data_IF_205597968137
#
_entry.id   IF_205597968137
#
_cell.length_a   1.000
_cell.length_b   1.000
_cell.length_c   1.000
_cell.angle_alpha   90.00
_cell.angle_beta   90.00
_cell.angle_gamma   90.00
#
_symmetry.space_group_name_H-M   'P 1'
#
loop_
_entity.id
_entity.type
_entity.pdbx_description
1 polymer ?
#
# COMPACT_ATOMS: atom_id res chain seq x y z
N UNK A 1 15.91 -9.44 -12.24
CA UNK A 1 15.41 -8.28 -11.98
C UNK A 1 13.73 -8.31 -12.22
N UNK A 2 12.50 -8.51 -11.86
CA UNK A 2 11.51 -8.21 -12.08
C UNK A 2 10.99 -6.50 -13.28
N UNK A 3 10.81 -7.42 -14.63
CA UNK A 3 10.42 -6.50 -15.67
C UNK A 3 9.47 -5.09 -14.44
N UNK A 4 9.92 -3.85 -14.92
CA UNK A 4 8.95 -3.10 -14.46
C UNK A 4 7.68 -3.67 -15.46
N UNK A 5 6.63 -3.09 -14.56
CA UNK A 5 5.09 -3.29 -15.05
C UNK A 5 4.71 -2.49 -16.17
N UNK A 6 5.12 -1.28 -16.54
CA UNK A 6 5.03 -0.38 -17.41
C UNK A 6 5.46 -1.13 -18.73
N UNK A 7 7.31 -1.24 -18.71
CA UNK A 7 7.76 -2.17 -19.74
C UNK A 7 7.17 -3.42 -20.09
N UNK A 8 6.54 -4.11 -19.42
CA UNK A 8 5.97 -6.01 -19.60
C UNK A 8 4.86 -5.48 -20.36
N UNK A 9 3.93 -4.53 -19.87
CA UNK A 9 2.52 -3.87 -20.60
C UNK A 9 2.70 -3.71 -22.06
N UNK A 10 4.08 -2.36 -22.16
CA UNK A 10 4.09 -2.07 -23.43
C UNK A 10 4.71 -3.11 -24.58
N UNK A 11 5.62 -4.15 -23.77
CA UNK A 11 5.76 -5.16 -24.74
C UNK A 11 4.77 -6.34 -25.15
N UNK A 12 3.89 -6.32 -24.66
CA UNK A 12 2.43 -7.53 -24.90
C UNK A 12 1.48 -6.50 -25.50
N UNK A 13 1.38 -4.96 -25.62
CA UNK A 13 0.60 -4.08 -26.94
C UNK A 13 1.14 -4.43 -27.97
N UNK A 14 3.01 -3.89 -27.86
CA UNK A 14 3.60 -4.22 -29.35
C UNK A 14 3.63 -5.32 -30.07
N UNK A 15 3.78 -6.93 -29.02
CA UNK A 15 3.71 -7.39 -29.82
C UNK A 15 1.94 -8.12 -30.55
N UNK A 16 1.19 -7.56 -29.89
CA UNK A 16 -0.33 -8.11 -30.39
C UNK A 16 -0.52 -6.85 -31.84
N UNK A 17 -0.20 -5.61 -31.36
CA UNK A 17 0.37 -4.71 -32.87
C UNK A 17 0.72 -5.24 -34.04
N UNK A 18 1.89 -6.00 -34.03
CA UNK A 18 2.47 -6.74 -34.67
C UNK A 18 2.22 -7.52 -35.43
N UNK A 19 1.80 -8.66 -34.67
CA UNK A 19 1.15 -9.75 -35.03
C UNK A 19 -0.18 -9.82 -36.14
N UNK A 20 -0.84 -8.28 -35.99
CA UNK A 20 -1.78 -8.20 -36.70
C UNK A 20 -1.17 -6.93 -37.88
N UNK A 21 -0.32 -7.14 -37.98
CA UNK A 21 0.63 -6.31 -39.24
C UNK A 21 0.52 -4.77 -38.85
N UNK A 22 0.33 -4.17 -38.34
CA UNK A 22 -0.25 -2.53 -37.93
C UNK A 22 1.23 -2.16 -37.62
N UNK A 23 1.23 -0.67 -37.94
CA UNK A 23 2.30 0.31 -37.56
C UNK A 23 1.88 0.77 -36.25
N UNK A 24 2.62 1.53 -35.45
CA UNK A 24 2.29 2.10 -34.40
C UNK A 24 1.24 3.62 -34.38
N UNK A 25 1.17 4.37 -35.97
CA UNK A 25 0.45 4.86 -36.40
C UNK A 25 -0.93 4.73 -36.70
N UNK A 26 -1.22 3.31 -37.11
CA UNK A 26 -2.41 2.76 -37.28
C UNK A 26 -3.06 2.42 -36.06
N UNK A 27 -2.30 1.96 -35.19
CA UNK A 27 -2.58 1.78 -33.61
C UNK A 27 -2.55 2.88 -32.93
N UNK A 28 -2.47 4.23 -33.00
CA UNK A 28 -2.53 5.37 -32.68
C UNK A 28 -4.23 5.79 -32.99
N UNK A 29 -4.49 5.66 -34.57
CA UNK A 29 -5.58 6.39 -34.70
C UNK A 29 -6.57 5.23 -34.71
N UNK A 30 -6.65 3.55 -34.54
CA UNK A 30 -7.54 3.02 -33.45
C UNK A 30 -7.74 2.99 -32.65
N UNK A 31 -7.08 3.54 -31.70
CA UNK A 31 -7.18 3.74 -30.23
C UNK A 31 -8.44 5.42 -29.80
N UNK A 32 -7.82 6.44 -30.69
CA UNK A 32 -8.37 7.68 -30.80
C UNK A 32 -10.04 7.04 -31.22
N UNK A 33 -10.19 6.16 -31.69
CA UNK A 33 -11.67 5.81 -32.24
C UNK A 33 -12.61 5.53 -31.03
N UNK A 34 -11.74 5.80 -29.79
CA UNK A 34 -12.31 4.78 -28.84
C UNK A 34 -11.95 6.06 -27.96
N UNK A 35 -11.98 7.43 -28.45
CA UNK A 35 -12.01 8.35 -27.43
C UNK A 35 -10.85 8.98 -26.42
N UNK A 36 -9.55 8.31 -26.76
CA UNK A 36 -8.32 8.37 -26.36
C UNK A 36 -7.01 9.12 -27.40
N UNK A 37 -7.21 10.33 -27.42
CA UNK A 37 -6.39 10.68 -28.15
C UNK A 37 -4.89 10.66 -28.31
N UNK A 38 -4.08 9.44 -29.32
CA UNK A 38 -3.22 9.09 -29.07
C UNK A 38 -2.62 9.17 -30.08
N UNK A 39 -1.28 9.54 -30.19
CA UNK A 39 -0.17 10.16 -31.52
C UNK A 39 0.71 8.75 -31.42
N UNK A 40 1.61 8.65 -32.57
CA UNK A 40 2.15 7.59 -32.96
C UNK A 40 3.60 7.47 -31.91
N UNK A 41 3.81 8.73 -31.41
CA UNK A 41 4.66 8.83 -30.30
C UNK A 41 4.60 8.72 -28.89
N UNK A 42 3.15 8.43 -28.68
CA UNK A 42 2.64 8.15 -27.50
C UNK A 42 2.22 6.41 -27.77
N UNK A 43 2.21 5.94 -29.02
CA UNK A 43 2.46 4.31 -29.12
C UNK A 43 3.52 4.07 -28.41
N UNK A 44 4.81 4.60 -29.42
CA UNK A 44 5.88 4.53 -28.81
C UNK A 44 6.61 4.86 -27.54
N UNK A 45 6.04 5.90 -27.16
CA UNK A 45 6.78 5.84 -25.75
C UNK A 45 5.74 4.48 -24.77
N UNK A 46 3.94 4.86 -24.55
CA UNK A 46 4.18 2.92 -24.02
C UNK A 46 4.48 1.48 -24.49
N UNK A 47 5.04 1.00 -25.62
CA UNK A 47 5.43 0.30 -26.05
C UNK A 47 7.42 -0.17 -25.81
N UNK A 48 7.98 1.06 -25.48
CA UNK A 48 9.03 1.70 -24.92
C UNK A 48 9.08 1.08 -23.10
N UNK A 49 7.94 1.41 -22.68
CA UNK A 49 7.77 1.40 -21.30
C UNK A 49 8.13 2.70 -20.64
N UNK A 50 8.36 3.74 -21.10
CA UNK A 50 8.31 5.08 -20.58
C UNK A 50 7.19 5.50 -19.87
N UNK A 51 6.17 4.72 -20.33
CA UNK A 51 4.54 5.58 -20.17
C UNK A 51 3.37 4.36 -19.52
N UNK A 52 3.53 4.01 -18.61
CA UNK A 52 2.24 2.87 -17.94
C UNK A 52 1.24 3.92 -18.79
N UNK A 53 0.23 2.82 -19.20
CA UNK A 53 -1.23 3.14 -19.87
C UNK A 53 -2.09 3.02 -18.18
N UNK A 54 -2.93 3.66 -18.30
CA UNK A 54 -4.19 3.13 -16.76
C UNK A 54 -5.38 2.28 -17.30
N UNK A 55 -5.99 1.88 -16.74
CA UNK A 55 -7.12 1.11 -17.24
C UNK A 55 -8.47 1.48 -18.22
N UNK A 56 -8.17 3.06 -17.76
CA UNK A 56 -9.21 3.33 -19.47
C UNK A 56 -8.44 3.29 -21.00
N UNK A 57 -7.24 3.73 -20.84
CA UNK A 57 -6.19 3.53 -22.11
C UNK A 57 -6.22 2.23 -22.41
N UNK A 58 -6.28 1.13 -21.23
CA UNK A 58 -5.59 -0.34 -22.13
C UNK A 58 -7.10 -0.99 -22.59
N UNK A 59 -8.35 -0.44 -22.38
CA UNK A 59 -9.47 -0.64 -22.24
C UNK A 59 -9.49 -0.13 -23.98
N UNK A 60 -9.60 0.49 -24.26
CA UNK A 60 -9.46 1.64 -25.78
C UNK A 60 -8.49 0.56 -26.29
N UNK A 61 -6.89 0.48 -25.83
CA UNK A 61 -6.43 -0.46 -26.42
C UNK A 61 -6.95 -1.85 -26.86
N UNK A 62 -7.40 -2.65 -26.04
CA UNK A 62 -8.16 -4.00 -26.30
C UNK A 62 -8.89 -3.95 -27.64
N UNK A 63 -10.07 -2.78 -27.28
CA UNK A 63 -10.94 -2.72 -28.42
C UNK A 63 -10.52 -2.25 -29.52
N UNK A 64 -9.39 -1.13 -29.70
CA UNK A 64 -8.52 -1.35 -31.05
C UNK A 64 -8.18 -2.82 -31.43
N UNK A 65 -7.51 -3.46 -30.94
CA UNK A 65 -6.71 -4.75 -31.16
C UNK A 65 -7.88 -5.72 -31.75
N UNK A 66 -9.28 -5.69 -31.14
CA UNK A 66 -10.16 -6.66 -31.11
C UNK A 66 -10.83 -6.79 -32.47
N UNK A 67 -10.61 -5.36 -33.32
CA UNK A 67 -11.12 -5.61 -34.57
C UNK A 67 -10.23 -6.41 -35.56
N UNK A 68 -9.16 -6.71 -35.04
CA UNK A 68 -8.30 -7.99 -35.58
C UNK A 68 -8.00 -9.44 -35.12
N UNK A 69 -7.93 -9.78 -33.68
CA UNK A 69 -7.70 -10.68 -32.96
C UNK A 69 -8.99 -11.00 -32.37
N UNK A 70 -10.11 -10.93 -32.70
CA UNK A 70 -11.78 -10.67 -32.26
C UNK A 70 -11.86 -10.46 -30.53
N UNK A 71 -12.35 -10.66 -29.87
CA UNK A 71 -12.57 -9.84 -28.77
C UNK A 71 -12.02 -10.38 -27.84
N UNK A 72 -11.23 -9.42 -26.94
CA UNK A 72 -9.89 -9.06 -26.23
C UNK A 72 -9.88 -8.74 -24.95
N UNK A 73 -9.87 -9.40 -23.62
CA UNK A 73 -10.35 -8.92 -22.44
C UNK A 73 -8.76 -7.99 -22.33
N UNK A 74 -9.05 -6.69 -21.40
CA UNK A 74 -7.57 -6.75 -21.07
C UNK A 74 -6.53 -6.88 -20.20
N UNK A 75 -7.24 -7.89 -19.62
CA UNK A 75 -5.68 -9.08 -18.59
C UNK A 75 -4.98 -9.40 -20.08
N UNK A 76 -5.24 -9.67 -21.05
CA UNK A 76 -4.34 -10.35 -22.60
C UNK A 76 -3.30 -9.11 -22.30
N UNK A 77 -3.21 -7.74 -22.12
CA UNK A 77 -2.21 -6.80 -22.30
C UNK A 77 -1.34 -6.42 -20.64
N UNK A 78 -1.72 -7.47 -20.18
CA UNK A 78 -1.34 -7.12 -18.40
C UNK A 78 -0.07 -7.75 -18.52
N UNK A 79 1.07 -8.14 -17.78
CA UNK A 79 2.12 -8.84 -16.83
C UNK A 79 1.49 -9.97 -16.59
N UNK A 80 1.64 -11.59 -16.35
CA UNK A 80 1.02 -12.71 -15.72
C UNK A 80 1.48 -12.20 -14.23
N UNK A 81 0.47 -12.67 -13.20
CA UNK A 81 0.46 -12.33 -12.00
C UNK A 81 -0.63 -11.34 -11.38
N UNK A 82 -0.37 -11.34 -10.04
CA UNK A 82 -1.43 -10.75 -9.18
C UNK A 82 -1.96 -9.67 -9.97
N UNK A 83 -1.76 -9.28 -10.83
CA UNK A 83 -2.35 -7.74 -11.97
C UNK A 83 -3.76 -8.44 -12.75
N UNK A 84 -3.10 -9.14 -13.31
CA UNK A 84 -3.86 -10.47 -14.56
C UNK A 84 -4.71 -11.16 -13.33
N UNK A 85 -4.78 -11.40 -12.76
CA UNK A 85 -5.67 -12.27 -11.63
C UNK A 85 -6.63 -11.28 -11.27
N UNK A 86 -6.15 -10.32 -10.32
CA UNK A 86 -7.22 -9.52 -9.75
C UNK A 86 -8.55 -8.44 -11.21
N UNK A 87 -7.75 -7.93 -12.45
CA UNK A 87 -8.84 -7.85 -13.16
C UNK A 87 -9.21 -8.90 -13.72
N UNK A 88 -9.03 -10.18 -13.86
CA UNK A 88 -9.59 -11.66 -14.31
C UNK A 88 -10.85 -11.16 -13.03
N UNK A 89 -10.74 -10.45 -12.12
CA UNK A 89 -12.25 -11.18 -11.19
C UNK A 89 -12.05 -12.08 -10.58
N UNK A 90 -10.26 -12.61 -10.20
CA UNK A 90 -10.08 -13.73 -9.07
C UNK A 90 -9.30 -13.22 -7.61
N UNK A 91 -9.87 -13.30 -6.40
CA UNK A 91 -9.96 -13.02 -5.10
C UNK A 91 -8.83 -12.50 -5.39
N UNK A 92 -7.85 -11.45 -4.72
CA UNK A 92 -6.34 -11.20 -4.34
C UNK A 92 -6.88 -12.04 -2.84
N UNK A 93 -5.55 -12.97 -2.19
CA UNK A 93 -5.68 -13.12 -1.44
C UNK A 93 -4.94 -11.90 -0.57
N UNK A 94 -4.74 -11.50 0.11
CA UNK A 94 -3.53 -10.41 0.52
C UNK A 94 -2.31 -11.46 0.96
N UNK A 95 -1.04 -11.42 0.46
CA UNK A 95 0.22 -11.93 0.61
C UNK A 95 0.02 -12.25 2.74
N UNK A 96 -0.49 -13.42 2.51
CA UNK A 96 -0.56 -13.39 4.26
C UNK A 96 0.75 -12.94 4.85
N UNK A 97 0.96 -11.74 5.58
CA UNK A 97 1.92 -11.66 6.04
C UNK A 97 2.35 -12.27 7.03
N UNK A 98 3.36 -13.58 6.26
CA UNK A 98 4.22 -14.04 7.53
C UNK A 98 5.22 -12.82 8.24
N UNK A 99 4.97 -12.34 9.26
CA UNK A 99 5.09 -10.90 9.67
C UNK A 99 4.12 -9.53 9.30
N UNK A 100 3.14 -10.01 9.16
CA UNK A 100 2.35 -9.03 9.67
C UNK A 100 2.55 -9.14 11.06
N UNK A 101 3.32 -8.27 12.02
CA UNK A 101 2.64 -7.83 13.09
C UNK A 101 1.49 -7.50 13.01
N UNK A 102 0.60 -8.18 14.12
CA UNK A 102 -0.27 -7.13 14.21
C UNK A 102 -0.01 -5.53 14.69
N UNK A 103 -1.01 -4.73 13.75
CA UNK A 103 -0.74 -3.33 13.71
C UNK A 103 -1.61 -3.36 15.34
N UNK A 104 -0.90 -3.48 16.08
CA UNK A 104 -1.88 -3.21 17.21
C UNK A 104 -2.92 -2.38 17.52
N UNK A 105 -3.82 -3.49 17.06
CA UNK A 105 -5.40 -3.00 16.43
C UNK A 105 -6.31 -2.46 17.88
N UNK A 106 -5.77 -1.60 18.75
CA UNK A 106 -6.01 -1.03 19.26
C UNK A 106 -6.46 0.43 18.48
N UNK A 107 -7.37 0.51 17.93
CA UNK A 107 -7.90 1.91 17.05
C UNK A 107 -7.35 3.36 18.36
N UNK A 108 -6.76 3.00 19.10
CA UNK A 108 -6.32 4.48 20.31
C UNK A 108 -5.39 4.45 19.98
N UNK A 109 -4.00 3.73 19.34
CA UNK A 109 -3.07 4.15 19.10
C UNK A 109 -2.54 5.08 18.16
N UNK A 110 -1.70 6.55 18.83
CA UNK A 110 -1.66 7.46 17.88
C UNK A 110 -0.13 8.14 17.60
N UNK A 111 -0.14 9.26 17.10
CA UNK A 111 1.54 9.40 16.53
C UNK A 111 1.97 10.28 18.13
N UNK A 112 1.22 10.57 18.83
CA UNK A 112 1.80 10.31 20.56
C UNK A 112 2.50 8.97 21.06
N UNK A 113 1.83 7.83 20.96
CA UNK A 113 3.05 6.51 21.16
C UNK A 113 3.94 6.68 20.39
N UNK A 114 4.05 6.62 19.02
CA UNK A 114 5.15 6.68 18.23
C UNK A 114 6.61 7.00 18.98
N UNK A 115 6.08 8.48 19.18
CA UNK A 115 6.61 9.69 20.01
C UNK A 115 7.41 9.36 21.15
N UNK A 116 6.36 8.62 21.77
CA UNK A 116 6.40 8.25 23.15
C UNK A 116 7.37 7.50 23.38
N UNK A 117 7.68 6.03 22.48
CA UNK A 117 7.97 5.01 22.31
C UNK A 117 9.62 5.10 22.07
N UNK A 118 9.64 6.35 21.10
CA UNK A 118 11.63 6.86 20.85
C UNK A 118 12.15 7.84 22.26
N UNK A 119 11.14 8.44 23.39
CA UNK A 119 11.35 9.02 24.00
C UNK A 119 11.81 8.00 25.07
N UNK A 120 11.68 6.92 25.45
CA UNK A 120 12.06 5.65 26.03
C UNK A 120 12.82 4.79 25.32
N UNK A 121 13.16 5.37 24.31
CA UNK A 121 14.44 3.93 23.74
C UNK A 121 13.73 2.96 22.84
N UNK A 122 12.24 2.78 22.94
CA UNK A 122 12.07 1.26 22.94
C UNK A 122 11.18 1.73 21.35
N UNK A 123 11.26 0.30 20.74
CA UNK A 123 10.18 -0.22 19.37
C UNK A 123 9.20 -0.16 20.05
N UNK A 124 8.06 0.59 19.40
CA UNK A 124 6.60 0.28 18.98
C UNK A 124 5.88 -0.84 19.81
N UNK A 125 6.77 -1.58 19.37
CA UNK A 125 5.78 -3.20 20.10
C UNK A 125 6.20 -3.42 21.48
N UNK A 126 7.69 -3.15 21.64
CA UNK A 126 8.19 -3.04 23.52
C UNK A 126 7.58 -1.98 23.78
N UNK A 127 7.55 -0.91 23.28
CA UNK A 127 6.16 0.19 24.43
C UNK A 127 4.74 -0.10 24.34
N UNK A 128 4.55 -1.01 23.43
CA UNK A 128 2.93 -1.50 22.73
C UNK A 128 2.20 -2.38 24.25
N UNK A 129 3.67 -3.13 24.64
CA UNK A 129 3.87 -4.27 25.58
C UNK A 129 4.00 -3.70 26.68
N UNK A 130 4.59 -2.03 26.94
CA UNK A 130 4.83 -1.72 28.56
C UNK A 130 3.25 -1.34 28.81
N UNK A 131 3.15 -0.74 27.94
CA UNK A 131 1.77 0.26 27.65
C UNK A 131 0.77 -0.53 28.38
N UNK A 132 0.61 -2.19 28.06
CA UNK A 132 -0.30 -2.83 27.95
C UNK A 132 -0.17 -3.87 29.34
N UNK A 133 1.41 -3.84 29.88
CA UNK A 133 1.49 -4.21 31.71
C UNK A 133 0.81 -3.53 32.53
N UNK A 134 1.40 -1.96 31.95
CA UNK A 134 1.08 -0.99 33.45
C UNK A 134 -0.58 -0.67 33.17
N UNK A 135 -0.97 0.06 32.13
CA UNK A 135 -2.52 0.38 32.11
C UNK A 135 -3.43 -1.02 31.51
N UNK A 136 -2.97 -1.74 30.34
CA UNK A 136 -4.07 -2.85 30.50
C UNK A 136 -4.78 -2.14 28.76
N UNK A 137 -4.05 -0.82 28.65
CA UNK A 137 -4.59 -0.16 26.92
C UNK A 137 -3.05 0.66 26.87
N UNK A 138 -3.39 1.53 25.65
CA UNK A 138 -2.23 2.39 24.90
C UNK A 138 -2.15 3.49 26.20
N UNK A 139 -1.26 4.37 25.98
CA UNK A 139 -0.29 5.53 26.04
C UNK A 139 -1.61 7.08 25.83
N UNK A 140 -1.63 6.77 24.85
CA UNK A 140 -2.86 7.65 24.12
C UNK A 140 -4.36 7.60 24.54
N UNK A 141 -4.89 6.03 25.26
CA UNK A 141 -6.26 6.22 26.14
C UNK A 141 -5.89 6.73 27.19
N UNK A 142 -4.59 6.30 27.98
CA UNK A 142 -4.63 6.56 29.40
C UNK A 142 -4.19 8.17 29.70
N UNK A 143 -3.87 8.79 28.59
CA UNK A 143 -3.94 10.35 28.42
C UNK A 143 -4.93 10.94 28.44
N UNK A 144 -6.22 10.32 27.47
CA UNK A 144 -7.30 10.92 27.17
C UNK A 144 -8.23 10.56 28.49
N UNK A 145 -8.42 9.25 28.87
CA UNK A 145 -8.98 9.07 30.18
C UNK A 145 -8.95 10.01 31.28
N UNK A 146 -7.13 10.27 31.52
CA UNK A 146 -7.04 11.36 32.60
C UNK A 146 -7.59 12.76 31.84
N UNK A 147 -6.91 13.00 31.09
CA UNK A 147 -7.34 14.51 30.69
C UNK A 147 -8.63 14.61 30.57
N UNK A 148 -9.61 14.04 30.28
CA UNK A 148 -11.11 13.90 30.01
C UNK A 148 -11.32 14.28 28.80
N UNK A 149 -12.82 14.07 27.54
CA UNK A 149 -13.09 14.03 26.83
C UNK A 149 -12.85 15.97 26.48
N UNK A 150 -13.35 16.69 27.34
CA UNK A 150 -13.07 18.37 26.57
C UNK A 150 -11.56 18.81 26.88
N UNK A 151 -10.98 17.81 27.40
CA UNK A 151 -9.37 18.32 27.41
C UNK A 151 -8.44 19.36 26.28
N UNK A 152 -8.00 20.26 26.36
CA UNK A 152 -7.16 21.80 25.73
C UNK A 152 -5.88 20.35 25.43
N UNK A 153 -5.48 20.78 23.84
CA UNK A 153 -4.29 20.24 23.39
C UNK A 153 -2.94 20.59 24.26
N UNK A 154 -2.73 21.31 25.21
CA UNK A 154 -2.23 22.10 26.44
C UNK A 154 -1.98 20.71 27.33
N UNK A 155 -3.54 20.73 27.93
CA UNK A 155 -3.51 19.54 29.29
C UNK A 155 -3.65 18.45 28.35
N UNK A 156 -3.42 18.28 27.81
CA UNK A 156 -3.01 16.70 27.04
C UNK A 156 -2.27 16.37 27.09
N UNK A 157 -1.09 17.26 26.41
CA UNK A 157 0.46 17.22 26.37
C UNK A 157 1.08 16.73 27.50
N UNK A 158 0.71 17.80 28.62
CA UNK A 158 0.99 17.64 30.20
C UNK A 158 0.78 16.31 30.72
N UNK A 159 -0.27 15.89 30.61
CA UNK A 159 -0.86 14.59 31.04
C UNK A 159 0.07 13.42 30.30
N UNK A 160 0.19 13.70 28.99
CA UNK A 160 0.93 12.90 28.42
C UNK A 160 2.65 12.06 28.72
N UNK A 161 3.14 13.68 29.50
CA UNK A 161 4.06 13.69 30.02
C UNK A 161 4.30 12.61 31.19
N UNK A 162 3.36 12.86 31.71
CA UNK A 162 3.56 12.28 33.46
C UNK A 162 3.29 10.75 32.92
N UNK A 163 2.24 10.34 32.10
CA UNK A 163 2.13 8.85 31.29
C UNK A 163 3.65 8.52 31.01
N UNK A 164 4.53 9.12 30.38
CA UNK A 164 5.45 8.66 29.75
C UNK A 164 6.41 8.41 31.18
N UNK A 165 6.41 9.18 32.57
CA UNK A 165 7.45 9.31 33.73
C UNK A 165 7.19 7.85 34.49
N UNK A 166 5.84 7.63 34.38
CA UNK A 166 5.43 6.66 35.17
C UNK A 166 5.86 5.39 33.97
N UNK A 167 5.82 5.31 33.17
CA UNK A 167 6.53 4.14 31.76
C UNK A 167 7.68 3.99 31.92
N UNK A 168 8.63 4.99 32.22
CA UNK A 168 9.68 5.00 32.38
C UNK A 168 10.44 4.16 33.99
N UNK A 169 9.64 4.60 35.00
CA UNK A 169 9.56 4.08 36.22
C UNK A 169 9.16 2.36 36.20
N UNK A 170 7.78 2.29 35.31
CA UNK A 170 7.71 0.82 35.13
C UNK A 170 8.89 0.08 34.40
N UNK A 171 9.58 0.45 33.64
CA UNK A 171 10.21 -0.14 32.65
C UNK A 171 11.35 -1.00 33.01
N UNK A 172 12.07 -1.01 34.21
CA UNK A 172 13.10 -1.97 34.54
C UNK A 172 12.01 -3.37 35.27
N UNK A 173 10.92 -3.28 35.99
CA UNK A 173 10.31 -4.07 36.12
C UNK A 173 9.47 -4.49 35.40
N UNK A 174 9.31 -3.99 33.83
CA UNK A 174 8.64 -4.67 33.09
C UNK A 174 9.46 -5.53 32.21
N UNK A 175 10.82 -4.54 31.74
CA UNK A 175 11.99 -5.64 31.48
C UNK A 175 12.43 -6.99 31.82
N UNK A 176 12.28 -7.42 33.50
CA UNK A 176 12.49 -8.10 34.11
C UNK A 176 11.41 -9.37 33.83
N UNK A 177 10.31 -8.80 34.13
CA UNK A 177 9.08 -9.62 33.72
C UNK A 177 8.87 -10.14 32.50
N UNK A 178 9.54 -9.71 31.48
CA UNK A 178 9.45 -10.01 30.07
C UNK A 178 10.78 -11.33 29.56
N UNK A 179 11.86 -11.05 30.56
CA UNK A 179 12.73 -11.92 30.53
C UNK A 179 12.66 -13.42 30.86
N UNK A 180 11.69 -13.23 32.05
CA UNK A 180 11.09 -14.20 33.00
C UNK A 180 9.66 -15.66 32.13
N UNK A 181 9.33 -14.41 30.94
CA UNK A 181 8.33 -15.02 30.12
C UNK A 181 8.67 -15.73 29.24
N UNK A 182 9.60 -15.30 28.90
CA UNK A 182 10.49 -15.63 27.01
C UNK A 182 11.21 -16.64 27.49
N UNK A 183 11.35 -17.16 28.83
CA UNK A 183 12.33 -18.77 29.39
C UNK A 183 11.28 -20.05 29.62
#
# INVERSE_FOLDING_TARGET
MSEGVGIAIGHRIRGLREQAGWTQDRLARAVSLHGVSWTQARVRQVEAGNITPDLTVLIAVARALASFHGPLPVSVLLPDGDLTDAVSGKPMTPPLLVNARPVTESLDWTRADDKAALDLGLDADHFAMLTDYVYGHTASVERDERAGADATPQKRGRVMRGVIEELREALPRWEQHRADTEM
#
